data_IF_811547166065
#
_entry.id   IF_811547166065
#
_cell.length_a   1.000
_cell.length_b   1.000
_cell.length_c   1.000
_cell.angle_alpha   90.00
_cell.angle_beta   90.00
_cell.angle_gamma   90.00
#
_symmetry.space_group_name_H-M   'P 1'
#
loop_
_entity.id
_entity.type
_entity.pdbx_description
1 polymer ?
#
# COMPACT_ATOMS: atom_id res chain seq x y z
N UNK A 1 -9.15 -24.21 3.80
CA UNK A 1 -8.23 -24.09 2.44
C UNK A 1 -7.07 -22.46 3.26
N UNK A 2 -5.99 -22.88 3.22
CA UNK A 2 -5.08 -21.46 4.22
C UNK A 2 -5.15 -20.81 3.05
N UNK A 3 -5.25 -19.45 3.22
CA UNK A 3 -5.24 -18.56 2.19
C UNK A 3 -3.04 -18.15 2.74
N UNK A 4 -2.54 -18.50 2.01
CA UNK A 4 -1.63 -18.05 1.80
C UNK A 4 -0.81 -16.79 1.95
N UNK A 5 -1.55 -16.13 2.68
CA UNK A 5 -1.24 -14.61 3.27
C UNK A 5 -0.45 -14.64 4.39
N UNK A 6 1.17 -14.30 4.10
CA UNK A 6 1.58 -14.11 4.91
C UNK A 6 1.30 -12.92 5.68
N UNK A 7 1.26 -12.60 7.02
CA UNK A 7 0.82 -11.65 8.05
C UNK A 7 1.95 -11.21 8.99
N UNK A 8 2.03 -10.01 8.62
CA UNK A 8 3.27 -8.83 9.69
C UNK A 8 2.45 -8.03 10.09
N UNK A 9 3.16 -7.29 11.28
CA UNK A 9 2.60 -5.92 11.89
C UNK A 9 4.02 -5.11 11.18
N UNK A 10 3.24 -3.75 11.25
CA UNK A 10 4.24 -2.36 10.50
C UNK A 10 3.46 -1.64 12.37
N UNK A 11 4.45 -0.80 12.76
CA UNK A 11 4.65 0.95 13.51
C UNK A 11 4.74 1.28 12.17
N UNK A 12 3.59 2.51 12.87
CA UNK A 12 3.69 3.74 11.72
C UNK A 12 2.83 4.71 12.30
N UNK A 13 3.97 6.08 12.25
CA UNK A 13 3.49 7.19 12.91
C UNK A 13 1.36 7.61 12.91
N UNK A 14 1.36 8.74 13.84
CA UNK A 14 0.10 8.67 13.69
C UNK A 14 -0.30 9.66 12.43
N UNK A 15 0.38 10.50 12.15
CA UNK A 15 0.02 10.79 10.60
C UNK A 15 -0.18 9.91 9.66
N UNK A 16 0.89 9.29 9.50
CA UNK A 16 0.80 8.01 8.06
C UNK A 16 -0.66 7.06 8.83
N UNK A 17 -1.14 7.14 10.13
CA UNK A 17 -2.10 6.23 10.54
C UNK A 17 -3.28 6.75 10.05
N UNK A 18 -3.65 8.37 10.44
CA UNK A 18 -4.57 9.17 9.91
C UNK A 18 -4.76 9.01 8.40
N UNK A 19 -3.79 9.24 7.20
CA UNK A 19 -3.93 9.07 5.97
C UNK A 19 -4.58 7.55 5.47
N UNK A 20 -4.07 6.45 6.19
CA UNK A 20 -4.16 5.16 6.04
C UNK A 20 -5.65 4.95 5.96
N UNK A 21 -6.64 5.72 7.34
CA UNK A 21 -7.80 5.45 7.53
C UNK A 21 -9.01 6.37 6.53
N UNK A 22 -7.91 7.80 6.30
CA UNK A 22 -9.02 8.36 5.36
C UNK A 22 -9.04 7.66 4.32
N UNK A 23 -7.89 7.08 3.58
CA UNK A 23 -8.15 6.10 2.13
C UNK A 23 -8.98 4.95 2.55
N UNK A 24 -8.88 4.60 3.38
CA UNK A 24 -10.00 3.46 4.26
C UNK A 24 -11.04 3.77 3.75
N UNK A 25 -11.63 5.04 4.23
CA UNK A 25 -13.05 5.71 4.37
C UNK A 25 -13.46 5.65 2.63
N UNK A 26 -12.48 6.41 2.24
CA UNK A 26 -12.80 7.16 0.51
C UNK A 26 -12.83 6.33 0.03
N UNK A 27 -12.27 5.06 0.19
CA UNK A 27 -12.17 4.15 -0.99
C UNK A 27 -13.66 2.68 -0.43
N UNK A 28 -13.71 3.26 0.86
CA UNK A 28 -15.19 1.97 1.34
C UNK A 28 -14.30 1.28 1.70
N UNK A 29 -13.33 0.78 1.85
CA UNK A 29 -12.85 -0.65 2.27
C UNK A 29 -13.31 -1.12 3.68
N UNK A 30 -13.36 -2.71 3.59
CA UNK A 30 -13.58 -2.93 4.98
C UNK A 30 -13.09 -3.40 6.24
N UNK A 31 -11.06 -3.37 6.27
CA UNK A 31 -10.64 -3.04 6.78
C UNK A 31 -9.13 -2.39 6.99
N UNK A 32 -8.46 -2.50 7.51
CA UNK A 32 -7.62 -1.34 7.19
C UNK A 32 -5.50 -2.12 7.35
N UNK A 33 -6.01 -3.52 6.87
CA UNK A 33 -5.31 -4.55 5.88
C UNK A 33 -5.48 -4.19 4.96
N UNK A 34 -6.65 -4.43 4.31
CA UNK A 34 -6.93 -3.86 2.79
C UNK A 34 -6.74 -2.66 1.85
N UNK A 35 -6.75 -1.40 2.84
CA UNK A 35 -6.54 -0.13 2.53
C UNK A 35 -5.02 -0.04 2.53
N UNK A 36 -4.14 -1.06 3.38
CA UNK A 36 -2.76 -0.51 3.33
C UNK A 36 -1.60 -1.61 2.60
N UNK A 37 -2.92 -3.38 1.79
CA UNK A 37 -2.04 -3.75 0.91
C UNK A 37 -2.32 -2.66 -0.37
N UNK A 38 -3.88 -2.46 -0.61
CA UNK A 38 -3.99 -1.50 -1.82
C UNK A 38 -2.63 -0.30 -1.88
N UNK A 39 -2.70 0.63 -0.53
CA UNK A 39 -1.51 1.47 -0.69
C UNK A 39 -0.58 1.20 -1.40
N UNK A 40 -0.07 -0.33 -0.74
CA UNK A 40 1.50 -0.66 -1.30
C UNK A 40 1.68 -0.95 -2.58
N UNK A 41 0.44 -1.90 -3.15
CA UNK A 41 0.59 -1.95 -4.16
C UNK A 41 0.83 -0.88 -5.11
N UNK A 42 -0.45 0.12 -4.86
CA UNK A 42 0.05 1.66 -6.03
C UNK A 42 1.29 1.78 -6.02
N UNK A 43 2.03 1.47 -4.25
CA UNK A 43 3.20 2.79 -4.51
C UNK A 43 4.33 1.43 -5.16
N UNK A 44 4.45 0.20 -5.14
CA UNK A 44 5.11 -0.45 -6.39
C UNK A 44 4.85 -0.68 -7.60
N UNK A 45 3.83 -0.19 -8.38
CA UNK A 45 3.52 0.18 -9.16
C UNK A 45 3.94 1.19 -9.97
N UNK A 46 3.59 2.46 -8.98
CA UNK A 46 4.80 4.04 -9.33
C UNK A 46 6.35 3.43 -9.33
N UNK A 47 6.76 2.76 -7.70
CA UNK A 47 8.12 2.50 -8.08
C UNK A 47 8.84 1.98 -9.36
N UNK A 48 7.88 1.05 -9.92
CA UNK A 48 8.58 0.21 -11.21
C UNK A 48 8.11 1.31 -12.27
N UNK A 49 6.94 1.83 -12.12
CA UNK A 49 7.18 3.01 -13.43
C UNK A 49 8.36 3.76 -13.57
N UNK A 50 8.71 4.61 -11.93
CA UNK A 50 10.13 4.92 -12.41
C UNK A 50 11.39 4.55 -12.36
N UNK A 51 11.85 3.32 -11.83
CA UNK A 51 12.43 2.53 -12.76
C UNK A 51 12.33 2.29 -14.14
N UNK A 52 11.78 1.84 -14.93
CA UNK A 52 11.42 1.89 -16.09
C UNK A 52 11.87 3.33 -17.04
N UNK A 53 11.48 4.17 -16.47
CA UNK A 53 11.35 5.66 -17.51
C UNK A 53 12.69 6.04 -17.01
N UNK A 54 13.83 5.67 -16.11
CA UNK A 54 14.68 6.15 -15.55
C UNK A 54 15.61 4.81 -15.89
N UNK A 55 15.23 3.56 -16.45
CA UNK A 55 16.07 3.19 -17.40
C UNK A 55 16.03 3.35 -18.70
N UNK A 56 15.10 4.49 -19.48
CA UNK A 56 15.12 4.34 -20.63
C UNK A 56 15.87 5.42 -20.83
N UNK A 57 16.15 6.40 -19.80
CA UNK A 57 16.92 7.67 -19.78
C UNK A 57 19.20 8.09 -19.72
N UNK A 58 19.27 6.34 -19.25
CA UNK A 58 20.76 5.84 -19.06
C UNK A 58 20.74 4.99 -20.93
#
# INVERSE_FOLDING_TARGET
MATEKSRYTVSVDNDMFQQIENFRFEHRFQTRSEATVELIRRGLETLKDEKADEKSKV
#
